data_IF_859116987266
#
_entry.id   IF_859116987266
#
_cell.length_a   1.000
_cell.length_b   1.000
_cell.length_c   1.000
_cell.angle_alpha   90.00
_cell.angle_beta   90.00
_cell.angle_gamma   90.00
#
_symmetry.space_group_name_H-M   'P 1'
#
loop_
_entity.id
_entity.type
_entity.pdbx_description
1 polymer ?
#
# COMPACT_ATOMS: atom_id res chain seq x y z
N UNK A 1 -25.42 -1.75 -15.73
CA UNK A 1 -26.55 -2.07 -14.52
C UNK A 1 -26.71 -0.42 -14.37
N UNK A 2 -28.07 -0.25 -13.85
CA UNK A 2 -28.14 1.18 -13.02
C UNK A 2 -28.08 0.67 -11.25
N UNK A 3 -27.99 1.40 -10.56
CA UNK A 3 -28.37 1.45 -8.86
C UNK A 3 -29.23 0.75 -8.18
N UNK A 4 -30.89 0.98 -8.93
CA UNK A 4 -31.85 0.26 -8.37
C UNK A 4 -31.45 -1.10 -8.57
N UNK A 5 -31.30 -1.55 -10.10
CA UNK A 5 -32.17 -3.13 -10.63
C UNK A 5 -30.55 -4.21 -9.96
N UNK A 6 -29.01 -3.22 -10.04
CA UNK A 6 -27.93 -4.07 -9.16
C UNK A 6 -28.27 -3.89 -7.18
N UNK A 7 -28.89 -2.99 -6.47
CA UNK A 7 -29.61 -3.32 -5.21
C UNK A 7 -30.62 -4.37 -5.17
N UNK A 8 -31.23 -4.62 -6.08
CA UNK A 8 -32.83 -5.60 -6.13
C UNK A 8 -32.05 -7.18 -6.12
N UNK A 9 -31.22 -7.02 -7.18
CA UNK A 9 -30.27 -8.60 -7.54
C UNK A 9 -29.82 -8.90 -6.27
N UNK A 10 -28.83 -7.62 -5.20
CA UNK A 10 -28.23 -7.60 -4.12
C UNK A 10 -28.76 -8.20 -3.57
N UNK A 11 -30.48 -8.19 -3.25
CA UNK A 11 -31.38 -8.84 -1.68
C UNK A 11 -31.75 -10.00 -2.64
N UNK A 12 -32.27 -10.41 -3.64
CA UNK A 12 -32.62 -11.51 -4.18
C UNK A 12 -31.31 -12.48 -3.97
N UNK A 13 -30.18 -12.01 -4.12
CA UNK A 13 -29.14 -13.32 -3.86
C UNK A 13 -28.47 -13.52 -2.50
N UNK A 14 -29.15 -12.68 -1.14
CA UNK A 14 -29.04 -12.95 -0.21
C UNK A 14 -30.21 -13.58 0.26
N UNK A 15 -31.08 -13.86 0.47
CA UNK A 15 -32.52 -14.66 0.23
C UNK A 15 -32.40 -15.69 0.06
N UNK A 16 -31.32 -15.89 -1.22
CA UNK A 16 -30.87 -17.22 -1.85
C UNK A 16 -30.33 -18.43 -1.13
N UNK A 17 -28.97 -17.56 -0.67
CA UNK A 17 -28.51 -18.00 0.27
C UNK A 17 -28.24 -18.26 1.97
N UNK A 18 -29.25 -17.61 1.94
CA UNK A 18 -30.37 -17.77 3.33
C UNK A 18 -30.56 -19.04 4.09
N UNK A 19 -31.39 -19.68 2.84
CA UNK A 19 -32.46 -20.65 2.99
C UNK A 19 -31.11 -22.13 2.83
N UNK A 20 -30.09 -21.94 2.16
CA UNK A 20 -29.34 -22.58 1.82
C UNK A 20 -28.43 -22.57 3.09
N UNK A 21 -28.04 -22.29 4.60
CA UNK A 21 -27.78 -21.78 5.32
C UNK A 21 -28.73 -22.65 6.12
N UNK A 22 -30.08 -21.88 5.94
CA UNK A 22 -31.05 -22.62 7.15
C UNK A 22 -30.69 -24.02 6.98
N UNK A 23 -31.01 -24.42 5.88
CA UNK A 23 -31.05 -26.40 5.63
C UNK A 23 -29.61 -27.05 6.26
N UNK A 24 -28.55 -26.24 5.79
CA UNK A 24 -27.19 -26.64 6.35
C UNK A 24 -27.19 -26.42 8.29
N UNK A 25 -27.79 -25.43 8.73
CA UNK A 25 -27.66 -25.35 10.19
C UNK A 25 -28.72 -26.24 10.25
N UNK A 26 -29.84 -26.29 10.11
CA UNK A 26 -30.88 -27.76 10.59
C UNK A 26 -29.68 -28.45 9.83
N UNK A 27 -28.95 -29.50 9.36
CA UNK A 27 -28.69 -30.54 8.89
C UNK A 27 -27.36 -30.84 10.22
N UNK A 28 -26.98 -29.78 10.61
CA UNK A 28 -25.45 -29.61 11.74
C UNK A 28 -26.14 -30.03 12.61
N UNK A 29 -27.29 -29.77 13.15
CA UNK A 29 -28.23 -29.99 14.47
C UNK A 29 -28.05 -28.31 14.83
N UNK A 30 -28.04 -27.43 14.14
CA UNK A 30 -27.68 -26.22 14.95
C UNK A 30 -29.20 -25.55 15.23
N UNK A 31 -29.37 -24.95 16.55
CA UNK A 31 -30.43 -24.47 16.34
C UNK A 31 -30.61 -22.78 16.61
N UNK A 32 -31.35 -21.75 15.88
CA UNK A 32 -31.43 -20.38 16.03
C UNK A 32 -32.81 -20.08 15.83
N UNK A 33 -33.27 -19.15 15.96
CA UNK A 33 -34.66 -18.54 15.63
C UNK A 33 -34.48 -18.06 13.42
N UNK A 34 -34.38 -19.18 13.27
CA UNK A 34 -34.06 -18.47 12.00
C UNK A 34 -35.49 -18.15 11.44
N UNK A 35 -37.05 -18.05 11.70
CA UNK A 35 -37.69 -17.03 11.35
C UNK A 35 -37.86 -15.68 11.84
N UNK A 36 -37.23 -14.74 12.81
CA UNK A 36 -37.11 -13.63 13.00
C UNK A 36 -35.40 -13.67 12.68
N UNK A 37 -34.50 -13.85 11.33
CA UNK A 37 -33.48 -13.54 11.11
C UNK A 37 -32.55 -11.39 11.61
N UNK A 38 -31.53 -11.82 11.61
CA UNK A 38 -31.01 -10.40 12.15
C UNK A 38 -30.50 -9.83 10.10
N UNK A 39 -31.32 -9.22 9.98
CA UNK A 39 -31.40 -8.55 8.43
C UNK A 39 -31.09 -6.98 8.83
N UNK A 40 -29.41 -6.84 7.94
CA UNK A 40 -28.91 -5.24 8.10
C UNK A 40 -29.62 -4.42 7.21
N UNK A 41 -30.12 -4.95 6.61
CA UNK A 41 -30.85 -3.66 5.63
C UNK A 41 -32.41 -3.15 5.59
N UNK A 42 -32.73 -3.93 7.24
CA UNK A 42 -34.21 -3.78 7.28
C UNK A 42 -34.13 -2.59 8.24
N UNK A 43 -35.43 -1.82 7.88
CA UNK A 43 -35.44 0.05 8.44
C UNK A 43 -35.00 -0.05 10.28
N UNK A 44 -35.65 -1.17 11.02
CA UNK A 44 -35.15 -1.14 12.16
C UNK A 44 -34.00 -1.48 12.78
N UNK A 45 -33.12 -1.88 11.74
CA UNK A 45 -31.11 -2.09 11.81
C UNK A 45 -31.10 -0.55 11.97
N UNK A 46 -31.67 -0.38 10.37
CA UNK A 46 -30.99 1.01 10.08
C UNK A 46 -30.92 2.18 11.40
N UNK A 47 -31.69 2.15 11.81
CA UNK A 47 -32.88 3.43 12.83
C UNK A 47 -31.90 3.05 14.18
N UNK A 48 -31.41 2.10 14.28
CA UNK A 48 -30.77 1.66 15.51
C UNK A 48 -28.82 2.07 15.12
N UNK A 49 -28.39 1.98 13.83
CA UNK A 49 -27.17 2.15 13.41
C UNK A 49 -27.01 3.56 13.41
N UNK A 50 -28.40 4.11 12.93
CA UNK A 50 -28.33 5.74 12.85
C UNK A 50 -28.43 6.21 14.22
N UNK A 51 -29.07 5.75 15.04
CA UNK A 51 -28.74 6.10 16.55
C UNK A 51 -27.66 6.22 17.39
N UNK A 52 -26.76 4.71 17.24
CA UNK A 52 -25.56 5.09 17.53
C UNK A 52 -24.31 6.04 17.12
N UNK A 53 -24.36 6.21 15.59
CA UNK A 53 -23.81 7.31 15.08
C UNK A 53 -24.53 8.44 15.61
N UNK A 54 -25.22 8.71 15.83
CA UNK A 54 -25.58 9.93 16.51
C UNK A 54 -25.31 10.25 18.04
N UNK A 55 -25.01 9.28 18.70
CA UNK A 55 -24.52 9.39 19.85
C UNK A 55 -23.18 9.39 19.79
N UNK A 56 -22.44 9.23 18.75
CA UNK A 56 -20.88 9.26 18.81
C UNK A 56 -20.46 10.80 18.19
N UNK A 57 -21.64 11.10 17.45
CA UNK A 57 -21.40 12.60 16.82
C UNK A 57 -21.46 13.40 17.92
N UNK A 58 -22.49 13.56 18.71
CA UNK A 58 -23.04 14.18 20.17
C UNK A 58 -21.69 14.66 20.93
N UNK A 59 -21.20 12.91 20.85
CA UNK A 59 -19.97 12.84 21.63
C UNK A 59 -18.58 14.08 20.78
N UNK A 60 -18.22 14.08 20.20
CA UNK A 60 -17.44 14.69 18.86
C UNK A 60 -16.82 13.58 18.93
N UNK A 61 -16.80 12.20 18.70
CA UNK A 61 -15.65 11.78 18.37
C UNK A 61 -16.09 11.38 17.10
N UNK A 62 -16.81 11.50 15.63
CA UNK A 62 -17.21 11.51 14.74
C UNK A 62 -16.25 12.59 13.85
N UNK A 63 -15.45 12.26 13.24
CA UNK A 63 -14.79 13.39 12.27
C UNK A 63 -14.27 13.75 10.86
N UNK A 64 -13.81 13.98 10.13
CA UNK A 64 -13.48 13.93 8.88
C UNK A 64 -11.94 13.35 8.47
N UNK A 65 -11.30 12.68 8.39
CA UNK A 65 -9.94 12.39 8.80
C UNK A 65 -9.23 11.61 7.31
N UNK A 66 -8.36 11.61 7.43
CA UNK A 66 -7.49 10.80 6.20
C UNK A 66 -6.79 9.77 6.35
N UNK A 67 -6.44 8.65 5.70
CA UNK A 67 -6.04 7.30 5.93
C UNK A 67 -5.43 6.92 4.25
N UNK A 68 -4.17 6.32 4.72
CA UNK A 68 -3.59 5.67 3.51
C UNK A 68 -3.44 4.62 3.14
N UNK A 69 -4.53 4.36 1.73
CA UNK A 69 -4.86 2.93 2.01
C UNK A 69 -4.40 2.02 0.21
N UNK A 70 -4.40 1.27 0.35
CA UNK A 70 -4.19 0.53 -1.08
C UNK A 70 -5.65 0.62 -1.74
N UNK A 71 -4.88 1.14 -3.48
CA UNK A 71 -5.98 1.25 -4.71
C UNK A 71 -5.66 0.78 -5.94
N UNK A 72 -6.92 0.31 -6.17
CA UNK A 72 -6.45 -0.60 -7.42
C UNK A 72 -7.00 0.49 -8.29
N UNK A 73 -5.91 0.97 -9.69
CA UNK A 73 -6.24 2.25 -10.54
C UNK A 73 -7.42 1.16 -11.84
N UNK A 74 -7.15 -0.23 -12.18
CA UNK A 74 -8.03 -1.29 -12.57
C UNK A 74 -9.37 -1.04 -12.18
N UNK A 75 -9.52 -1.35 -10.99
CA UNK A 75 -10.93 -1.28 -10.34
C UNK A 75 -11.48 0.03 -10.32
N UNK A 76 -10.89 1.56 -9.59
CA UNK A 76 -11.32 2.22 -9.30
C UNK A 76 -11.66 2.24 -7.90
N UNK A 77 -11.19 1.17 -7.10
CA UNK A 77 -11.43 0.87 -5.55
C UNK A 77 -10.78 1.20 -4.48
N UNK A 78 -10.36 1.46 -3.72
CA UNK A 78 -9.61 1.20 -2.12
C UNK A 78 -10.10 -0.56 -1.90
N UNK A 79 -8.79 -0.96 -1.70
CA UNK A 79 -8.62 -2.18 -1.38
C UNK A 79 -8.44 -2.26 0.22
N UNK A 80 -9.18 -3.61 0.67
CA UNK A 80 -8.76 -4.04 2.46
C UNK A 80 -7.23 -4.54 2.62
N UNK A 81 -6.97 -4.95 3.66
CA UNK A 81 -5.98 -5.64 3.93
C UNK A 81 -6.23 -6.88 3.64
N UNK A 82 -7.12 -7.57 3.85
CA UNK A 82 -7.09 -8.78 2.81
C UNK A 82 -7.25 -9.33 1.73
N UNK A 83 -8.01 -8.12 0.73
CA UNK A 83 -7.21 -8.65 -0.55
C UNK A 83 -6.15 -7.87 -0.85
N UNK A 84 -5.11 -7.32 -0.50
CA UNK A 84 -3.47 -7.22 -0.90
C UNK A 84 -3.23 -8.21 -0.34
N UNK A 85 -3.45 -9.25 0.97
CA UNK A 85 -2.47 -9.77 1.16
C UNK A 85 -3.01 -11.18 0.46
N UNK A 86 -3.85 -11.28 -0.50
CA UNK A 86 -4.28 -12.53 -0.90
C UNK A 86 -3.54 -12.09 -2.19
N UNK A 87 -2.68 -11.12 -2.74
CA UNK A 87 -2.31 -10.50 -4.15
C UNK A 87 -0.99 -10.14 -4.16
N UNK A 88 -0.06 -10.78 -3.36
CA UNK A 88 1.57 -10.83 -3.06
C UNK A 88 1.57 -12.01 -4.06
N UNK A 89 2.57 -11.47 -5.11
CA UNK A 89 3.13 -12.40 -6.13
C UNK A 89 4.67 -11.98 -6.48
N UNK A 90 5.26 -12.34 -6.71
CA UNK A 90 6.70 -11.88 -7.47
C UNK A 90 6.67 -11.34 -8.87
N UNK A 91 7.19 -10.13 -9.27
CA UNK A 91 6.97 -9.57 -9.86
C UNK A 91 8.29 -9.33 -11.10
N UNK A 92 8.51 -8.87 -12.57
CA UNK A 92 9.66 -8.50 -12.93
C UNK A 92 9.13 -6.68 -13.40
N UNK A 93 9.67 -5.87 -12.53
CA UNK A 93 9.34 -4.47 -12.86
C UNK A 93 10.60 -3.85 -13.17
N UNK A 94 10.59 -2.37 -13.88
CA UNK A 94 11.79 -1.37 -13.83
C UNK A 94 11.83 -0.85 -13.11
N UNK A 95 13.00 -0.47 -12.59
CA UNK A 95 13.69 -0.12 -11.40
C UNK A 95 14.63 1.32 -11.86
N UNK A 96 14.45 2.24 -11.02
CA UNK A 96 15.66 3.46 -11.54
C UNK A 96 16.03 3.43 -10.38
N UNK A 97 17.70 4.15 -10.47
CA UNK A 97 18.42 4.82 -9.32
C UNK A 97 18.27 6.26 -9.66
N UNK A 98 18.15 7.11 -9.18
CA UNK A 98 17.81 8.82 -9.75
C UNK A 98 19.10 9.74 -8.58
N UNK A 99 19.55 10.71 -9.32
CA UNK A 99 20.34 11.38 -8.90
C UNK A 99 20.02 12.64 -7.96
N UNK A 100 19.92 12.63 -7.14
CA UNK A 100 19.67 14.42 -6.43
C UNK A 100 20.55 15.30 -6.43
N UNK A 101 20.36 16.10 -6.99
CA UNK A 101 22.09 17.30 -6.70
C UNK A 101 21.70 17.64 -5.18
N UNK A 102 23.18 17.62 -4.60
CA UNK A 102 23.31 18.50 -3.71
C UNK A 102 23.82 19.88 -3.66
N UNK A 103 23.06 20.58 -2.61
CA UNK A 103 22.92 21.71 -2.66
C UNK A 103 24.69 22.35 -1.78
N UNK A 104 25.12 23.54 -3.29
CA UNK A 104 26.40 23.94 -2.55
C UNK A 104 27.34 22.98 -2.52
N UNK A 105 26.92 21.99 -3.09
CA UNK A 105 28.78 20.61 -3.78
C UNK A 105 28.47 20.01 -4.83
N UNK A 106 29.35 19.82 -5.91
CA UNK A 106 29.15 18.90 -6.97
C UNK A 106 29.34 17.61 -6.73
N UNK A 107 28.39 16.69 -5.83
CA UNK A 107 27.73 15.68 -5.35
C UNK A 107 26.56 15.51 -5.56
N UNK A 108 25.98 14.03 -5.35
CA UNK A 108 24.77 13.76 -6.22
C UNK A 108 24.42 12.45 -4.28
N UNK A 109 23.15 12.74 -4.09
CA UNK A 109 22.38 11.42 -3.31
C UNK A 109 21.77 10.79 -4.39
N UNK A 110 22.07 9.79 -4.21
CA UNK A 110 21.57 8.48 -5.11
C UNK A 110 20.50 7.53 -4.23
N UNK A 111 19.19 7.57 -4.52
CA UNK A 111 17.55 6.81 -3.92
C UNK A 111 17.73 5.47 -5.20
N UNK A 112 16.73 4.61 -5.09
CA UNK A 112 16.59 3.38 -5.81
C UNK A 112 14.85 3.71 -5.73
N UNK A 113 14.00 3.53 -6.58
CA UNK A 113 12.65 3.67 -7.06
C UNK A 113 12.30 2.21 -8.04
N UNK A 114 10.99 2.03 -7.41
CA UNK A 114 10.28 0.81 -8.72
C UNK A 114 8.88 1.85 -8.95
N UNK A 115 8.77 3.44 -8.74
CA UNK A 115 7.56 4.14 -9.07
C UNK A 115 8.36 5.19 -9.18
N UNK A 116 9.12 5.45 -10.61
CA UNK A 116 9.68 7.06 -10.83
C UNK A 116 8.31 8.05 -11.20
N UNK A 117 7.43 7.33 -11.44
CA UNK A 117 6.22 8.66 -11.66
C UNK A 117 6.25 8.99 -10.62
N UNK A 118 6.72 9.27 -8.95
CA UNK A 118 6.35 9.72 -7.71
C UNK A 118 7.31 10.95 -7.48
N UNK A 119 8.84 10.61 -8.69
CA UNK A 119 9.06 11.91 -8.19
C UNK A 119 9.08 13.25 -8.40
N UNK A 120 8.13 13.55 -9.53
CA UNK A 120 7.58 14.62 -9.08
C UNK A 120 7.27 15.13 -7.89
N UNK A 121 6.52 14.64 -7.21
CA UNK A 121 6.34 15.14 -5.82
C UNK A 121 7.41 14.86 -4.81
N UNK A 122 8.56 14.39 -5.17
CA UNK A 122 9.39 13.89 -4.02
C UNK A 122 9.83 15.88 -3.40
N UNK A 123 9.72 15.25 -1.89
CA UNK A 123 10.14 16.54 -1.23
C UNK A 123 11.36 16.51 -0.43
N UNK A 124 11.85 14.94 -0.14
CA UNK A 124 12.94 15.07 0.45
C UNK A 124 13.36 13.38 0.68
N UNK A 125 14.89 13.40 1.08
CA UNK A 125 15.70 11.88 0.98
C UNK A 125 15.10 11.80 2.36
N UNK A 126 14.54 10.23 2.76
CA UNK A 126 14.90 10.12 4.52
C UNK A 126 16.08 8.82 4.35
N UNK A 127 16.86 8.59 5.00
CA UNK A 127 17.64 7.89 5.52
C UNK A 127 17.73 7.12 6.93
N UNK A 128 18.39 5.95 7.01
CA UNK A 128 18.14 5.27 8.26
C UNK A 128 19.37 5.29 8.91
N UNK A 129 18.96 6.02 10.41
CA UNK A 129 19.94 7.03 10.87
C UNK A 129 21.15 5.39 11.78
N UNK A 130 20.57 4.16 12.16
CA UNK A 130 21.80 2.80 12.04
C UNK A 130 22.50 2.53 10.58
N UNK A 131 22.33 2.96 9.62
CA UNK A 131 23.37 2.35 8.58
C UNK A 131 24.21 3.29 8.48
N UNK A 132 25.45 2.50 7.74
CA UNK A 132 26.26 3.35 7.40
C UNK A 132 26.44 4.27 5.95
N UNK A 133 26.62 5.46 5.84
CA UNK A 133 26.99 6.13 4.40
C UNK A 133 28.08 6.40 3.98
N UNK A 134 28.55 6.64 2.96
CA UNK A 134 29.55 6.90 2.41
C UNK A 134 29.52 7.80 0.80
N UNK A 135 30.53 8.63 0.64
CA UNK A 135 30.79 9.70 -0.11
C UNK A 135 31.83 8.82 -0.90
N UNK A 136 31.18 8.96 -1.82
CA UNK A 136 32.48 7.99 -3.24
C UNK A 136 32.52 9.13 -4.29
N UNK A 137 33.93 8.54 -4.84
CA UNK A 137 33.74 8.71 -6.31
C UNK A 137 34.33 7.93 -6.76
N UNK A 138 32.67 7.86 -7.92
CA UNK A 138 32.51 6.66 -9.27
C UNK A 138 33.39 6.83 -10.26
N UNK A 139 33.65 5.91 -11.04
CA UNK A 139 34.57 5.09 -12.30
C UNK A 139 33.39 6.63 -13.52
N UNK A 140 31.90 6.74 -13.40
CA UNK A 140 31.59 7.82 -14.19
C UNK A 140 31.78 9.32 -14.13
N UNK A 141 32.59 9.78 -13.82
CA UNK A 141 33.77 10.83 -13.06
C UNK A 141 32.25 12.00 -11.84
N UNK A 142 31.33 11.04 -11.07
CA UNK A 142 30.67 11.91 -10.06
C UNK A 142 30.61 11.64 -8.72
N UNK A 143 30.48 12.05 -7.75
CA UNK A 143 30.72 12.15 -6.36
C UNK A 143 29.60 11.32 -5.71
N UNK A 144 29.12 10.63 -5.11
CA UNK A 144 27.75 10.21 -4.93
C UNK A 144 27.60 10.03 -3.26
N UNK A 145 26.58 10.25 -2.35
CA UNK A 145 26.52 9.78 -1.25
C UNK A 145 24.87 8.39 -1.14
N UNK A 146 25.59 7.51 -0.49
CA UNK A 146 24.40 6.62 -0.26
C UNK A 146 25.19 5.44 0.60
N UNK A 147 24.00 4.39 0.98
CA UNK A 147 24.57 3.40 1.74
C UNK A 147 25.89 2.77 1.68
N UNK A 148 26.76 2.22 2.55
CA UNK A 148 27.98 1.57 2.11
C UNK A 148 27.56 0.14 1.47
N UNK A 149 26.50 -0.70 2.27
CA UNK A 149 26.23 -1.64 2.02
C UNK A 149 25.67 -1.55 0.29
N UNK A 150 25.58 -0.63 -0.44
CA UNK A 150 24.90 -1.10 -1.36
C UNK A 150 26.10 -0.40 -2.49
N UNK A 151 26.91 -0.27 -2.33
CA UNK A 151 28.36 0.36 -3.40
C UNK A 151 28.54 -0.28 -4.14
N UNK A 152 28.91 -1.68 -4.28
CA UNK A 152 28.94 -2.83 -5.01
C UNK A 152 27.65 -3.43 -5.87
N UNK A 153 26.55 -2.92 -5.26
CA UNK A 153 25.27 -3.34 -5.80
C UNK A 153 25.06 -2.58 -6.94
N UNK A 154 25.38 -1.13 -6.96
CA UNK A 154 24.74 -0.07 -7.55
C UNK A 154 26.14 0.36 -8.62
N UNK A 155 27.23 0.45 -7.78
CA UNK A 155 28.54 1.06 -8.83
C UNK A 155 29.11 0.45 -9.69
N UNK A 156 29.00 -1.40 -9.09
CA UNK A 156 29.66 -2.62 -9.78
C UNK A 156 29.46 -2.63 -10.99
N UNK A 157 28.14 -2.57 -11.51
CA UNK A 157 27.86 -2.29 -12.62
C UNK A 157 28.27 -1.26 -13.71
N UNK A 158 28.92 -0.39 -13.20
CA UNK A 158 30.26 0.73 -13.91
C UNK A 158 31.78 -0.50 -14.36
N UNK A 159 31.60 -1.16 -13.82
CA UNK A 159 32.91 -2.43 -14.43
C UNK A 159 32.81 -2.87 -15.79
N UNK A 160 33.85 -2.17 -16.62
CA UNK A 160 33.94 -2.93 -18.10
C UNK A 160 34.42 -4.25 -17.97
N UNK A 161 35.17 -4.58 -16.93
CA UNK A 161 35.90 -5.85 -16.53
C UNK A 161 35.95 -6.63 -15.48
N UNK A 162 36.62 -7.90 -15.03
CA UNK A 162 36.36 -8.23 -13.65
C UNK A 162 37.52 -7.82 -12.75
N UNK A 163 37.26 -7.17 -11.57
CA UNK A 163 38.43 -6.62 -11.14
C UNK A 163 38.69 -4.82 -10.95
N UNK A 164 38.11 -4.66 -11.86
CA UNK A 164 38.10 -2.79 -12.08
C UNK A 164 37.42 -2.17 -10.77
N UNK A 165 38.17 -1.28 -10.36
CA UNK A 165 38.19 -0.72 -9.31
C UNK A 165 37.04 0.53 -9.65
N UNK A 166 35.79 0.59 -9.54
CA UNK A 166 34.85 1.49 -10.14
C UNK A 166 34.18 2.42 -9.29
N UNK A 167 34.72 2.86 -8.32
CA UNK A 167 34.67 4.13 -6.93
C UNK A 167 35.83 3.87 -6.38
N UNK A 168 35.38 4.87 -5.86
CA UNK A 168 36.79 5.36 -4.12
C UNK A 168 35.90 6.03 -3.12
N UNK A 169 35.91 5.44 -1.76
CA UNK A 169 35.45 6.06 -0.85
C UNK A 169 36.46 7.08 -0.49
N UNK A 170 35.52 8.20 0.01
CA UNK A 170 36.36 9.44 0.18
C UNK A 170 36.18 9.92 1.93
N UNK A 171 34.87 9.74 2.16
CA UNK A 171 34.23 9.78 3.63
C UNK A 171 33.25 8.91 3.61
N UNK A 172 32.88 8.42 5.12
CA UNK A 172 32.22 7.63 5.84
C UNK A 172 31.66 8.22 6.96
N UNK A 173 30.10 8.35 6.99
CA UNK A 173 29.27 8.69 7.80
C UNK A 173 28.32 8.17 8.84
#
# INVERSE_FOLDING_TARGET
YGMEPFIKQCKESVWKYKGMWEDFSSTVGFWADMEHPYVTYYDDYIESEWWALKEIWNKKLLYKGFKIVPYCPRCGTPLSAQEVSQGYKTVKERSAVVRFKVVGEDAYFLAWTTTPWTLPSNVALCVNPDETYCKVKAADGYTYYMAEALLDKVLGKLAKGEGEKVYEVLETY
#
